data_IF_043313222101
#
_entry.id   IF_043313222101
#
_cell.length_a   1.000
_cell.length_b   1.000
_cell.length_c   1.000
_cell.angle_alpha   90.00
_cell.angle_beta   90.00
_cell.angle_gamma   90.00
#
_symmetry.space_group_name_H-M   'P 1'
#
loop_
_entity.id
_entity.type
_entity.pdbx_description
1 polymer ?
#
# COMPACT_ATOMS: atom_id res chain seq x y z
N UNK A 1 -17.83 6.49 -35.47
CA UNK A 1 -16.85 6.58 -34.43
C UNK A 1 -17.46 6.72 -33.08
N UNK A 2 -17.14 6.25 -32.17
CA UNK A 2 -17.65 6.17 -30.48
C UNK A 2 -17.01 7.75 -30.28
N UNK A 3 -17.17 8.62 -29.99
CA UNK A 3 -17.30 10.01 -29.47
C UNK A 3 -16.67 10.01 -28.24
N UNK A 4 -15.54 9.69 -28.05
CA UNK A 4 -14.55 10.19 -26.47
C UNK A 4 -14.53 11.26 -26.49
N UNK A 5 -14.45 11.71 -25.28
CA UNK A 5 -14.22 13.40 -24.63
C UNK A 5 -13.43 13.00 -23.82
N UNK A 6 -12.56 14.21 -23.71
CA UNK A 6 -11.28 13.60 -22.26
C UNK A 6 -11.64 14.82 -21.48
N UNK A 7 -12.07 14.70 -20.31
CA UNK A 7 -12.27 16.08 -19.26
C UNK A 7 -11.65 15.78 -17.89
N UNK A 8 -12.05 16.61 -16.69
CA UNK A 8 -11.32 16.65 -15.24
C UNK A 8 -12.52 15.82 -14.90
N UNK A 9 -12.99 15.43 -13.14
CA UNK A 9 -13.56 15.13 -12.26
C UNK A 9 -14.52 15.83 -12.19
N UNK A 10 -15.98 15.98 -12.72
CA UNK A 10 -16.93 16.46 -11.74
C UNK A 10 -17.88 15.77 -10.99
N UNK A 11 -18.44 16.64 -9.80
CA UNK A 11 -19.41 16.17 -8.91
C UNK A 11 -20.10 14.97 -9.25
N UNK A 12 -20.47 13.93 -8.59
CA UNK A 12 -21.41 13.06 -9.45
C UNK A 12 -20.64 11.36 -9.64
N UNK A 13 -19.27 11.76 -10.59
CA UNK A 13 -18.47 10.83 -11.39
C UNK A 13 -18.44 9.93 -10.61
N UNK A 14 -18.07 9.69 -8.64
CA UNK A 14 -17.69 8.82 -8.06
C UNK A 14 -18.49 7.49 -8.12
N UNK A 15 -19.95 7.64 -8.23
CA UNK A 15 -20.52 6.13 -9.14
C UNK A 15 -19.95 5.31 -9.76
N UNK A 16 -19.49 6.15 -11.35
CA UNK A 16 -18.81 5.57 -12.47
C UNK A 16 -17.51 5.30 -12.49
N UNK A 17 -16.86 6.23 -11.88
CA UNK A 17 -15.54 5.56 -11.45
C UNK A 17 -15.09 4.46 -10.17
N UNK A 18 -15.98 4.51 -9.38
CA UNK A 18 -16.06 3.15 -8.73
C UNK A 18 -16.66 1.99 -9.37
N UNK A 19 -17.11 2.12 -10.27
CA UNK A 19 -17.82 0.65 -10.88
C UNK A 19 -16.84 0.53 -12.77
N UNK A 20 -15.95 1.65 -12.81
CA UNK A 20 -15.10 1.29 -13.56
C UNK A 20 -13.88 1.23 -13.14
N UNK A 21 -13.61 1.29 -12.13
CA UNK A 21 -12.35 0.71 -10.94
C UNK A 21 -12.99 -0.74 -11.14
N UNK A 22 -14.06 -1.02 -11.01
CA UNK A 22 -14.31 -2.31 -10.07
C UNK A 22 -14.04 -3.59 -11.34
N UNK A 23 -15.11 -3.00 -12.39
CA UNK A 23 -14.69 -3.69 -13.70
C UNK A 23 -13.42 -4.47 -13.96
N UNK A 24 -12.69 -3.16 -14.24
CA UNK A 24 -11.30 -3.16 -15.04
C UNK A 24 -10.20 -4.05 -13.96
N UNK A 25 -10.66 -4.36 -12.59
CA UNK A 25 -9.67 -4.78 -12.08
C UNK A 25 -10.05 -6.48 -11.83
N UNK A 26 -11.28 -6.63 -11.35
CA UNK A 26 -12.22 -7.71 -11.08
C UNK A 26 -12.33 -8.73 -12.33
N UNK A 27 -12.50 -8.22 -13.61
CA UNK A 27 -12.38 -8.96 -14.56
C UNK A 27 -11.06 -10.46 -14.60
N UNK A 28 -9.82 -9.95 -14.27
CA UNK A 28 -8.89 -10.84 -14.46
C UNK A 28 -8.27 -11.85 -13.22
N UNK A 29 -9.23 -11.53 -11.91
CA UNK A 29 -8.78 -12.46 -10.79
C UNK A 29 -9.33 -11.55 -9.15
N UNK A 30 -8.66 -11.60 -8.41
CA UNK A 30 -9.28 -11.22 -7.22
C UNK A 30 -8.66 -9.96 -7.04
N UNK A 31 -9.56 -8.68 -6.91
CA UNK A 31 -9.65 -7.48 -6.31
C UNK A 31 -10.39 -7.06 -4.77
N UNK A 32 -9.96 -5.82 -4.55
CA UNK A 32 -10.82 -4.98 -3.89
C UNK A 32 -11.83 -4.58 -4.66
N UNK A 33 -13.30 -4.55 -3.62
CA UNK A 33 -14.05 -3.61 -4.22
C UNK A 33 -14.08 -2.32 -3.84
N UNK A 34 -14.73 -1.21 -4.62
CA UNK A 34 -14.98 -0.13 -4.19
C UNK A 34 -16.15 0.46 -4.62
N UNK A 35 -16.52 1.00 -3.04
CA UNK A 35 -17.97 1.69 -3.43
C UNK A 35 -17.75 2.79 -3.62
N UNK A 36 -18.40 3.99 -4.01
CA UNK A 36 -18.48 5.00 -4.20
C UNK A 36 -17.96 6.32 -3.53
N UNK A 37 -18.39 5.66 -2.02
CA UNK A 37 -18.10 6.23 -0.70
C UNK A 37 -16.50 6.18 -0.73
N UNK A 38 -15.91 5.10 -1.09
CA UNK A 38 -14.31 4.67 -0.61
C UNK A 38 -13.95 5.10 -1.41
N UNK A 39 -14.25 5.49 -2.65
CA UNK A 39 -13.61 6.21 -3.86
C UNK A 39 -13.65 7.64 -3.64
N UNK A 40 -14.77 8.12 -2.86
CA UNK A 40 -15.09 9.89 -2.95
C UNK A 40 -13.84 10.38 -1.35
N UNK A 41 -13.76 9.29 -0.63
CA UNK A 41 -12.83 9.65 0.55
C UNK A 41 -11.28 9.32 -0.09
N UNK A 42 -11.02 8.23 -0.46
CA UNK A 42 -9.64 8.46 -1.45
C UNK A 42 -9.21 9.38 -1.87
N UNK A 43 -9.53 10.11 -2.75
CA UNK A 43 -9.12 10.98 -4.05
C UNK A 43 -9.77 12.50 -3.19
N UNK A 44 -11.17 12.77 -3.64
CA UNK A 44 -12.29 13.67 -3.55
C UNK A 44 -11.83 14.33 -1.61
N UNK A 45 -11.81 13.59 -1.30
CA UNK A 45 -11.42 13.76 0.62
C UNK A 45 -9.95 13.64 0.85
N UNK A 46 -9.41 13.71 0.07
CA UNK A 46 -7.58 13.64 0.23
C UNK A 46 -7.35 14.74 0.36
N UNK A 47 -6.05 15.34 0.82
CA UNK A 47 -5.53 16.99 1.41
C UNK A 47 -5.14 17.40 -0.10
N UNK A 48 -5.23 18.66 -0.33
CA UNK A 48 -5.40 19.53 -1.09
C UNK A 48 -5.89 18.67 -2.82
N UNK A 49 -7.02 18.39 -2.99
CA UNK A 49 -8.04 18.15 -3.98
C UNK A 49 -8.04 18.51 -4.98
N UNK A 50 -8.04 18.23 -6.33
CA UNK A 50 -8.72 19.77 -7.26
C UNK A 50 -9.03 18.70 -8.34
N UNK A 51 -10.33 18.66 -9.28
CA UNK A 51 -10.95 18.05 -9.49
C UNK A 51 -9.85 17.55 -11.11
N UNK A 52 -8.75 18.48 -11.15
CA UNK A 52 -7.75 18.33 -12.53
C UNK A 52 -7.11 17.08 -12.06
N UNK A 53 -6.42 16.89 -10.65
CA UNK A 53 -5.85 15.53 -10.27
C UNK A 53 -6.74 14.21 -11.04
N UNK A 54 -7.85 14.19 -11.74
CA UNK A 54 -8.59 13.35 -12.13
C UNK A 54 -8.86 13.53 -13.45
N UNK A 55 -8.40 12.39 -14.17
CA UNK A 55 -8.24 12.72 -15.42
C UNK A 55 -9.53 11.85 -16.15
N UNK A 56 -9.95 11.88 -16.89
CA UNK A 56 -11.92 10.96 -17.57
C UNK A 56 -12.01 11.14 -19.34
N UNK A 57 -12.06 10.09 -19.65
CA UNK A 57 -12.32 9.77 -20.76
C UNK A 57 -14.11 9.12 -21.02
N UNK A 58 -14.67 9.53 -21.30
CA UNK A 58 -15.85 9.74 -21.14
C UNK A 58 -16.40 9.40 -22.94
N UNK A 59 -17.18 8.56 -23.22
CA UNK A 59 -18.60 8.04 -24.37
C UNK A 59 -19.30 8.97 -24.10
N UNK A 60 -19.17 9.88 -24.76
CA UNK A 60 -20.58 10.71 -24.65
C UNK A 60 -21.66 10.04 -24.99
N UNK A 61 -21.45 9.61 -26.04
CA UNK A 61 -22.93 9.01 -26.93
C UNK A 61 -23.73 8.09 -25.40
N UNK A 62 -23.26 7.44 -25.22
CA UNK A 62 -23.33 5.67 -24.02
C UNK A 62 -23.53 6.91 -22.63
N UNK A 63 -23.30 7.90 -22.92
CA UNK A 63 -22.91 8.88 -20.74
C UNK A 63 -22.38 7.84 -19.99
N UNK A 64 -21.49 7.55 -20.73
CA UNK A 64 -20.35 6.91 -19.54
C UNK A 64 -18.88 6.91 -19.91
N UNK A 65 -18.44 6.90 -18.49
CA UNK A 65 -17.01 6.78 -18.19
C UNK A 65 -16.20 5.73 -18.21
N UNK A 66 -15.63 5.66 -19.57
CA UNK A 66 -14.61 4.68 -20.00
C UNK A 66 -13.26 4.31 -19.55
N UNK A 67 -12.57 5.56 -19.24
CA UNK A 67 -11.04 5.43 -18.64
C UNK A 67 -10.94 6.55 -17.80
N UNK A 68 -10.12 6.19 -17.09
CA UNK A 68 -9.67 7.25 -15.82
C UNK A 68 -7.98 7.06 -15.20
N UNK A 69 -7.51 8.46 -15.12
CA UNK A 69 -5.99 8.19 -14.32
C UNK A 69 -5.88 9.10 -13.30
N UNK A 70 -5.32 8.78 -12.06
CA UNK A 70 -5.36 9.73 -11.03
C UNK A 70 -4.23 10.53 -10.81
N UNK A 71 -4.01 11.79 -10.29
CA UNK A 71 -3.13 11.93 -9.17
C UNK A 71 -3.39 12.40 -8.29
N UNK A 72 -3.27 11.04 -7.83
CA UNK A 72 -3.82 11.01 -6.17
C UNK A 72 -3.32 11.77 -4.81
N UNK A 73 -2.10 12.24 -5.42
CA UNK A 73 -1.53 13.07 -3.94
C UNK A 73 -0.21 13.84 -4.70
N UNK A 74 -0.18 15.34 -4.47
CA UNK A 74 0.97 16.23 -5.15
C UNK A 74 0.91 16.32 -3.79
N UNK A 75 2.57 15.98 -3.33
CA UNK A 75 3.17 16.51 -2.04
C UNK A 75 5.05 15.94 -1.95
N UNK A 76 5.45 16.87 -1.18
CA UNK A 76 7.28 17.03 -1.32
C UNK A 76 7.68 15.37 -0.45
N UNK A 77 8.57 15.51 -1.21
CA UNK A 77 9.36 13.64 -0.90
C UNK A 77 10.94 14.31 -0.89
N UNK A 78 11.75 13.31 0.10
CA UNK A 78 13.04 13.32 -0.14
C UNK A 78 13.86 11.50 -0.54
N UNK A 79 14.68 12.80 -1.63
CA UNK A 79 15.06 11.46 -2.71
C UNK A 79 16.57 12.08 -2.19
N UNK A 80 17.59 11.68 -1.99
CA UNK A 80 19.26 11.83 -2.21
C UNK A 80 19.52 13.19 -1.47
N UNK A 81 19.14 13.73 -0.45
CA UNK A 81 18.44 14.20 0.25
C UNK A 81 18.18 15.77 -0.22
N UNK A 82 17.93 15.60 -1.44
CA UNK A 82 16.84 16.73 -2.32
C UNK A 82 15.15 16.35 -2.36
N UNK A 83 14.63 17.57 -1.60
CA UNK A 83 13.35 18.03 -1.38
C UNK A 83 12.60 18.10 -2.48
N UNK A 84 12.42 16.89 -3.49
CA UNK A 84 11.34 16.83 -4.73
C UNK A 84 10.27 16.89 -4.05
N UNK A 85 8.75 18.07 -5.21
CA UNK A 85 7.81 17.69 -5.54
C UNK A 85 6.97 16.59 -6.37
N UNK A 86 6.52 16.10 -5.91
CA UNK A 86 6.13 14.64 -6.04
C UNK A 86 4.49 14.58 -7.17
N UNK A 87 4.40 14.38 -7.81
CA UNK A 87 3.13 14.08 -8.48
C UNK A 87 2.73 12.47 -8.67
N UNK A 88 1.99 11.69 -7.05
CA UNK A 88 1.56 10.36 -7.41
C UNK A 88 0.53 9.65 -8.19
N UNK A 89 0.96 8.60 -9.27
CA UNK A 89 0.08 8.24 -10.26
C UNK A 89 -0.73 6.90 -9.48
N UNK A 90 -1.47 6.68 -9.62
CA UNK A 90 -2.74 5.64 -9.27
C UNK A 90 -3.65 5.61 -10.42
N UNK A 91 -4.05 4.34 -10.01
CA UNK A 91 -5.59 3.95 -10.68
C UNK A 91 -5.62 4.51 -12.10
N UNK A 92 -4.76 3.80 -13.11
CA UNK A 92 -4.54 3.99 -14.26
C UNK A 92 -5.67 2.84 -15.11
N UNK A 93 -6.81 3.25 -15.81
CA UNK A 93 -7.97 2.27 -15.94
C UNK A 93 -8.65 2.51 -17.09
N UNK A 94 -8.76 1.39 -17.58
CA UNK A 94 -9.89 1.72 -18.74
C UNK A 94 -10.54 0.57 -18.95
N UNK A 95 -12.09 0.70 -19.40
CA UNK A 95 -13.10 -0.59 -19.45
C UNK A 95 -12.25 -1.23 -20.26
N UNK A 96 -12.95 -2.25 -20.13
CA UNK A 96 -12.43 -3.80 -20.76
C UNK A 96 -12.99 -3.70 -22.76
N UNK A 97 -13.91 -3.17 -22.92
CA UNK A 97 -14.64 -3.19 -24.12
C UNK A 97 -13.79 -1.77 -24.66
N UNK A 98 -13.01 -0.91 -23.86
CA UNK A 98 -12.61 0.12 -24.80
C UNK A 98 -10.96 0.07 -24.93
N UNK A 99 -10.08 -0.86 -24.65
CA UNK A 99 -9.09 -0.99 -24.51
C UNK A 99 -8.66 -1.47 -25.48
N UNK A 100 -6.81 -0.76 -26.35
CA UNK A 100 -6.17 -0.93 -27.18
C UNK A 100 -6.88 0.42 -28.17
N UNK A 101 -7.49 1.24 -27.78
CA UNK A 101 -7.49 2.57 -28.27
C UNK A 101 -7.05 4.01 -27.92
N UNK A 102 -5.84 3.46 -27.26
CA UNK A 102 -5.01 4.95 -27.15
C UNK A 102 -5.91 5.13 -25.72
N UNK A 103 -6.93 5.40 -25.41
CA UNK A 103 -7.41 6.36 -24.36
C UNK A 103 -6.01 6.41 -22.46
N UNK A 104 -5.92 5.02 -22.57
CA UNK A 104 -4.95 5.05 -21.24
C UNK A 104 -3.58 5.95 -21.48
N UNK A 105 -3.07 6.20 -22.88
CA UNK A 105 -2.09 6.82 -22.38
C UNK A 105 -2.21 8.16 -23.07
N UNK A 106 -3.16 8.59 -23.75
CA UNK A 106 -3.91 9.82 -23.46
C UNK A 106 -4.37 10.48 -21.97
N UNK A 107 -4.95 9.65 -21.20
CA UNK A 107 -4.96 9.76 -19.79
C UNK A 107 -3.87 10.31 -19.44
N UNK A 108 -2.90 9.34 -19.12
CA UNK A 108 -1.64 9.50 -18.65
C UNK A 108 -0.98 10.95 -19.08
N UNK A 109 -0.81 11.64 -20.08
CA UNK A 109 -0.09 11.98 -21.01
C UNK A 109 -0.96 13.53 -20.14
N UNK A 110 -2.28 13.56 -20.18
CA UNK A 110 -2.50 14.60 -19.77
C UNK A 110 -2.61 14.73 -18.08
N UNK A 111 -2.26 13.57 -17.40
CA UNK A 111 -2.01 13.61 -15.80
C UNK A 111 -0.81 14.09 -15.66
N UNK A 112 0.60 14.14 -16.62
CA UNK A 112 1.94 14.16 -16.63
C UNK A 112 1.98 15.74 -17.25
N UNK A 113 0.90 16.53 -17.78
CA UNK A 113 0.55 17.90 -18.19
C UNK A 113 0.47 18.60 -16.76
N UNK A 114 -1.02 18.00 -16.56
CA UNK A 114 -1.11 18.69 -15.50
C UNK A 114 -0.22 18.63 -14.16
N UNK A 115 0.86 17.57 -13.58
CA UNK A 115 2.02 17.43 -12.99
C UNK A 115 2.82 18.92 -13.52
N UNK A 116 3.24 18.80 -14.28
CA UNK A 116 4.19 19.58 -14.83
C UNK A 116 3.48 21.23 -14.97
N UNK A 117 2.14 21.50 -15.29
CA UNK A 117 1.75 22.60 -14.64
C UNK A 117 1.55 23.12 -12.66
N UNK A 118 1.97 21.77 -12.35
CA UNK A 118 1.94 22.18 -11.15
C UNK A 118 3.61 22.16 -10.70
N UNK A 119 4.67 22.23 -11.74
CA UNK A 119 5.87 21.81 -10.97
C UNK A 119 6.32 20.86 -10.18
N UNK A 120 5.49 19.83 -10.75
CA UNK A 120 6.32 18.77 -9.60
C UNK A 120 7.60 18.45 -10.87
N UNK A 121 8.73 18.26 -9.51
CA UNK A 121 9.83 17.87 -9.90
C UNK A 121 10.36 15.75 -10.27
N UNK A 122 9.06 15.20 -10.06
CA UNK A 122 9.15 13.58 -10.40
C UNK A 122 7.63 13.46 -10.51
N UNK A 123 7.12 12.47 -11.00
CA UNK A 123 6.15 11.39 -10.95
C UNK A 123 6.45 9.89 -10.17
N UNK A 124 5.54 9.88 -8.88
CA UNK A 124 5.56 8.27 -9.04
C UNK A 124 4.78 7.42 -9.16
N UNK A 125 5.22 6.07 -9.41
CA UNK A 125 3.71 5.34 -9.74
C UNK A 125 4.45 4.07 -9.40
N UNK A 126 3.12 2.88 -9.11
CA UNK A 126 3.59 1.43 -8.67
C UNK A 126 3.30 0.77 -9.99
N UNK A 127 3.67 -0.30 -10.32
CA UNK A 127 3.16 -1.17 -11.50
C UNK A 127 3.25 -2.33 -11.24
N UNK A 128 2.52 -3.08 -11.62
CA UNK A 128 3.00 -4.54 -11.93
C UNK A 128 3.97 -5.19 -12.34
N UNK A 129 4.99 -5.86 -11.77
CA UNK A 129 6.49 -6.30 -12.59
C UNK A 129 6.36 -6.83 -13.30
N UNK A 130 5.54 -7.51 -13.73
CA UNK A 130 5.39 -8.73 -15.12
C UNK A 130 3.88 -8.21 -15.85
N UNK A 131 3.49 -7.01 -15.79
CA UNK A 131 2.01 -6.11 -15.95
C UNK A 131 2.10 -5.64 -17.73
N UNK A 132 1.89 -5.50 -18.38
CA UNK A 132 1.37 -5.07 -19.38
C UNK A 132 1.29 -3.64 -19.62
N UNK A 133 0.59 -2.73 -18.57
CA UNK A 133 1.12 -1.90 -18.65
C UNK A 133 2.49 -0.99 -18.56
N UNK A 134 3.27 -1.75 -17.46
CA UNK A 134 4.88 -1.14 -17.19
C UNK A 134 5.22 -1.04 -18.67
N UNK A 135 5.07 -2.25 -19.28
CA UNK A 135 5.89 -2.39 -20.61
C UNK A 135 5.59 -1.53 -21.56
N UNK A 136 4.32 -1.51 -22.00
CA UNK A 136 3.50 -1.03 -23.37
C UNK A 136 3.05 0.33 -22.61
N UNK A 137 3.21 0.89 -22.00
CA UNK A 137 2.43 2.35 -21.73
C UNK A 137 3.69 2.97 -20.78
N UNK A 138 3.93 2.41 -19.41
CA UNK A 138 4.74 3.23 -18.58
C UNK A 138 6.09 3.93 -19.00
N UNK A 139 7.18 2.68 -19.30
CA UNK A 139 8.16 2.54 -19.61
C UNK A 139 8.36 3.18 -20.84
N UNK A 140 7.08 3.73 -22.25
CA UNK A 140 7.17 4.08 -23.28
C UNK A 140 6.61 5.99 -23.18
N UNK A 141 6.34 5.93 -21.80
CA UNK A 141 6.61 7.28 -21.44
C UNK A 141 7.08 7.91 -20.62
N UNK A 142 8.31 7.65 -20.35
CA UNK A 142 9.66 7.84 -19.68
C UNK A 142 9.50 7.59 -18.40
N UNK A 143 9.05 6.53 -17.72
CA UNK A 143 9.02 6.15 -16.51
C UNK A 143 10.30 4.86 -16.78
N UNK A 144 10.95 5.28 -15.61
CA UNK A 144 12.20 4.26 -15.33
C UNK A 144 11.58 3.49 -13.84
N UNK A 145 12.44 2.16 -13.59
CA UNK A 145 11.95 1.58 -12.69
C UNK A 145 13.35 1.80 -11.58
N UNK A 146 12.75 2.13 -10.55
CA UNK A 146 13.72 2.66 -9.25
C UNK A 146 13.99 1.37 -8.15
N UNK A 147 13.01 0.72 -7.48
CA UNK A 147 12.52 0.39 -6.55
C UNK A 147 11.55 -0.95 -6.76
N UNK A 148 11.97 -2.36 -6.43
CA UNK A 148 11.03 -3.59 -6.62
C UNK A 148 10.72 -3.70 -5.18
N UNK A 149 9.45 -4.06 -5.17
CA UNK A 149 8.67 -4.45 -3.67
C UNK A 149 8.23 -6.12 -4.22
N UNK A 150 8.31 -6.71 -3.23
CA UNK A 150 7.95 -8.14 -2.89
C UNK A 150 6.71 -8.09 -2.24
N UNK A 151 5.67 -8.83 -2.79
CA UNK A 151 4.77 -9.11 -2.14
C UNK A 151 4.68 -10.45 -1.27
N UNK A 152 4.35 -9.58 0.12
CA UNK A 152 4.38 -10.87 1.17
C UNK A 152 2.99 -11.22 1.72
N UNK A 153 2.40 -12.96 1.62
CA UNK A 153 1.33 -13.03 2.44
C UNK A 153 1.44 -14.04 3.47
N UNK A 154 0.42 -13.75 4.62
CA UNK A 154 0.68 -14.92 5.61
C UNK A 154 -0.42 -15.23 6.16
N UNK A 155 -1.48 -16.29 6.75
CA UNK A 155 -2.51 -16.72 6.80
C UNK A 155 -2.48 -16.97 8.63
N UNK A 156 -2.46 -15.82 9.27
CA UNK A 156 -2.88 -15.84 10.37
C UNK A 156 -4.47 -16.73 11.14
N UNK A 157 -5.05 -16.90 10.41
CA UNK A 157 -6.12 -17.57 10.69
C UNK A 157 -6.59 -18.43 9.61
N UNK A 158 -5.51 -19.54 9.02
CA UNK A 158 -5.85 -20.51 7.88
C UNK A 158 -7.46 -21.33 7.91
N UNK A 159 -7.93 -21.27 9.45
CA UNK A 159 -9.28 -21.91 9.48
C UNK A 159 -10.17 -21.15 8.87
N UNK A 160 -10.81 -19.77 8.65
CA UNK A 160 -11.38 -19.19 8.49
C UNK A 160 -11.06 -19.13 7.03
N UNK A 161 -9.73 -18.99 6.64
CA UNK A 161 -9.55 -19.08 4.92
C UNK A 161 -9.95 -20.25 4.26
N UNK A 162 -9.71 -21.43 5.15
CA UNK A 162 -9.98 -22.89 4.38
C UNK A 162 -11.42 -22.92 4.96
N UNK A 163 -11.78 -22.73 5.40
CA UNK A 163 -13.70 -22.49 5.48
C UNK A 163 -14.69 -21.78 4.43
N UNK A 164 -13.67 -20.87 4.04
CA UNK A 164 -13.82 -19.52 2.89
C UNK A 164 -13.87 -19.95 1.58
N UNK A 165 -12.86 -21.07 1.89
CA UNK A 165 -12.36 -22.28 0.60
C UNK A 165 -12.89 -23.45 0.37
N UNK A 166 -14.03 -23.55 0.14
CA UNK A 166 -14.34 -24.75 -0.15
C UNK A 166 -14.97 -25.85 0.61
N UNK A 167 -14.37 -25.64 2.23
CA UNK A 167 -14.32 -26.24 3.19
C UNK A 167 -13.26 -27.49 3.19
N UNK A 168 -12.70 -27.06 2.98
CA UNK A 168 -11.09 -27.89 3.03
C UNK A 168 -10.85 -27.39 5.19
N UNK A 169 -11.19 -27.29 5.92
CA UNK A 169 -10.85 -27.07 6.95
C UNK A 169 -10.15 -28.04 7.73
N UNK A 170 -9.90 -29.52 7.06
CA UNK A 170 -8.81 -30.49 7.76
C UNK A 170 -8.31 -30.66 7.09
N UNK A 171 -7.27 -29.09 6.51
CA UNK A 171 -5.76 -29.07 6.59
C UNK A 171 -5.60 -27.78 7.30
N UNK A 172 -6.25 -27.63 7.70
CA UNK A 172 -6.23 -26.32 8.87
C UNK A 172 -5.16 -26.99 10.06
N UNK A 173 -4.87 -28.04 10.64
CA UNK A 173 -3.84 -28.24 11.47
C UNK A 173 -2.75 -28.89 11.22
N UNK A 174 -2.26 -28.88 9.65
CA UNK A 174 -1.58 -29.32 9.19
C UNK A 174 -0.50 -27.54 8.93
N UNK A 175 -1.51 -26.66 8.61
CA UNK A 175 -1.02 -25.37 8.47
C UNK A 175 -0.50 -24.67 9.37
N UNK A 176 -1.51 -24.87 10.68
CA UNK A 176 -1.17 -23.97 11.87
C UNK A 176 0.12 -24.87 12.24
N UNK A 177 0.41 -25.99 12.27
CA UNK A 177 1.50 -26.52 13.01
C UNK A 177 2.78 -25.90 12.78
N UNK A 178 2.81 -25.80 11.29
CA UNK A 178 3.70 -25.40 10.27
C UNK A 178 4.24 -23.69 10.90
N UNK A 179 2.71 -23.20 10.46
CA UNK A 179 3.09 -21.68 10.97
C UNK A 179 3.34 -21.13 12.51
N UNK A 180 2.98 -21.68 13.33
CA UNK A 180 2.82 -21.85 14.57
C UNK A 180 4.32 -22.01 15.19
N UNK A 181 4.39 -23.16 15.15
CA UNK A 181 5.67 -23.90 15.78
C UNK A 181 6.93 -23.10 15.94
N UNK A 182 7.64 -22.08 14.18
CA UNK A 182 8.62 -21.82 14.30
C UNK A 182 8.10 -20.52 15.00
N UNK A 183 6.93 -19.50 15.14
CA UNK A 183 6.83 -18.11 15.96
C UNK A 183 6.75 -18.63 17.37
N UNK A 184 6.83 -19.89 17.48
CA UNK A 184 6.26 -20.57 19.30
C UNK A 184 7.82 -20.88 19.70
N UNK A 185 8.64 -20.91 18.68
CA UNK A 185 9.91 -21.10 19.16
C UNK A 185 10.84 -19.81 19.30
N UNK A 186 10.77 -18.89 18.33
CA UNK A 186 11.48 -17.68 18.20
C UNK A 186 10.76 -16.72 19.37
N UNK A 187 9.48 -16.78 19.71
CA UNK A 187 8.90 -16.37 21.46
C UNK A 187 9.74 -16.28 22.42
N UNK A 188 10.11 -17.46 22.31
CA UNK A 188 11.31 -18.54 23.50
C UNK A 188 12.43 -17.91 23.68
N UNK A 189 13.28 -17.89 22.67
CA UNK A 189 14.59 -17.12 22.12
C UNK A 189 14.16 -15.48 22.29
N UNK A 190 13.52 -14.96 21.81
CA UNK A 190 13.09 -13.60 22.23
C UNK A 190 12.78 -13.19 23.33
N UNK A 191 12.15 -14.19 24.21
CA UNK A 191 12.28 -13.80 25.75
C UNK A 191 13.54 -13.92 26.71
N UNK A 192 14.43 -15.00 26.32
CA UNK A 192 16.16 -15.15 26.62
C UNK A 192 16.41 -14.18 26.44
N UNK A 193 16.57 -13.44 25.82
CA UNK A 193 17.35 -12.00 25.10
C UNK A 193 17.39 -11.08 26.24
N UNK A 194 18.35 -10.32 27.28
CA UNK A 194 18.09 -9.47 27.81
C UNK A 194 17.77 -7.94 27.58
N UNK A 195 18.08 -7.57 25.89
CA UNK A 195 17.87 -6.48 25.47
C UNK A 195 15.68 -6.75 25.06
N UNK A 196 15.01 -7.85 25.23
CA UNK A 196 13.34 -7.86 24.89
C UNK A 196 12.89 -7.31 26.59
N UNK A 197 14.02 -7.45 27.40
CA UNK A 197 13.12 -8.00 28.80
C UNK A 197 12.15 -6.45 29.23
N UNK A 198 12.77 -5.32 28.68
CA UNK A 198 12.69 -3.75 28.99
C UNK A 198 11.44 -3.46 27.68
N UNK A 199 11.15 -4.46 27.05
CA UNK A 199 10.36 -4.27 25.62
C UNK A 199 9.02 -5.05 25.77
N UNK A 200 8.20 -3.69 25.59
CA UNK A 200 6.64 -3.92 26.01
C UNK A 200 6.02 -3.65 24.67
N UNK A 201 4.56 -3.95 24.65
CA UNK A 201 4.14 -3.78 23.16
C UNK A 201 2.84 -3.87 23.76
N UNK A 202 1.67 -2.75 22.95
CA UNK A 202 0.02 -2.25 22.91
C UNK A 202 -0.02 -2.93 21.42
N UNK A 203 -1.52 -3.59 21.35
CA UNK A 203 -2.39 -3.63 20.56
C UNK A 203 -3.51 -2.95 20.08
N UNK A 204 -3.03 -1.44 19.69
CA UNK A 204 -4.54 -0.17 19.54
C UNK A 204 -5.40 -0.12 18.47
N UNK A 205 -6.52 -0.10 18.68
CA UNK A 205 -7.26 0.36 17.66
C UNK A 205 -7.95 1.53 17.78
N UNK A 206 -6.94 2.79 18.21
CA UNK A 206 -7.69 3.94 19.01
C UNK A 206 -7.52 4.64 17.23
N UNK A 207 -8.57 5.53 17.20
CA UNK A 207 -8.21 6.68 16.21
C UNK A 207 -7.57 7.54 15.97
N UNK A 208 -7.01 8.37 16.92
CA UNK A 208 -6.12 9.11 17.42
C UNK A 208 -5.10 8.81 18.00
N UNK A 209 -4.05 8.79 17.03
CA UNK A 209 -2.45 8.00 17.90
C UNK A 209 -1.48 8.56 17.36
N UNK A 210 -1.75 9.97 17.66
CA UNK A 210 -0.55 10.78 17.12
C UNK A 210 0.95 10.51 17.78
N UNK A 211 1.02 10.34 18.57
CA UNK A 211 2.15 10.14 19.52
C UNK A 211 2.84 8.39 18.51
N UNK A 212 2.11 7.75 17.77
CA UNK A 212 2.60 6.80 16.89
C UNK A 212 2.73 7.38 15.43
N UNK A 213 2.21 8.79 14.69
CA UNK A 213 2.40 9.37 13.96
C UNK A 213 3.82 9.79 14.07
N UNK A 214 4.17 10.60 15.24
CA UNK A 214 5.11 11.34 15.40
C UNK A 214 6.46 10.14 15.41
N UNK A 215 6.47 9.29 16.26
CA UNK A 215 7.50 7.73 16.19
C UNK A 215 7.77 7.73 14.58
N UNK A 216 6.80 7.74 13.36
CA UNK A 216 6.78 6.66 12.59
C UNK A 216 7.41 8.22 12.00
N UNK A 217 7.29 9.14 12.00
CA UNK A 217 7.66 10.78 11.19
C UNK A 217 9.18 10.47 11.82
N UNK A 218 9.32 10.13 13.05
CA UNK A 218 11.24 10.55 13.28
C UNK A 218 11.86 9.17 13.05
N UNK A 219 10.90 7.82 12.95
CA UNK A 219 11.83 6.72 12.72
C UNK A 219 12.16 6.96 11.12
N UNK A 220 11.26 6.69 10.62
CA UNK A 220 11.37 6.17 9.02
C UNK A 220 12.09 7.75 7.82
N UNK A 221 11.90 8.63 8.25
CA UNK A 221 13.12 9.70 7.57
C UNK A 221 14.28 9.38 7.12
N UNK A 222 14.74 8.93 8.06
CA UNK A 222 16.37 8.80 8.31
C UNK A 222 16.59 7.50 7.47
N UNK A 223 15.71 6.20 7.62
CA UNK A 223 15.81 5.37 6.87
C UNK A 223 15.43 5.06 5.64
N UNK A 224 14.20 5.63 4.84
CA UNK A 224 13.41 5.01 3.75
C UNK A 224 13.75 6.75 2.55
N UNK A 225 13.56 6.36 1.51
CA UNK A 225 13.82 7.66 0.51
C UNK A 225 12.29 7.76 0.07
N UNK A 226 11.83 8.70 0.14
CA UNK A 226 10.54 9.07 -0.39
C UNK A 226 9.58 9.38 0.18
N UNK A 227 9.72 9.32 1.23
CA UNK A 227 8.91 9.72 2.66
C UNK A 227 8.94 10.96 2.56
N UNK A 228 7.47 11.51 2.58
CA UNK A 228 6.98 12.40 3.30
C UNK A 228 6.48 12.21 4.58
N UNK A 229 7.00 13.78 6.06
CA UNK A 229 6.25 13.19 7.12
C UNK A 229 4.44 13.60 7.41
N UNK A 230 4.28 12.58 8.05
CA UNK A 230 2.61 12.66 8.04
C UNK A 230 2.03 14.39 8.87
N UNK A 231 1.72 15.05 8.01
CA UNK A 231 0.80 16.30 8.75
C UNK A 231 -0.52 15.67 9.27
N UNK A 232 -0.65 16.81 10.44
CA UNK A 232 -2.29 16.02 11.15
C UNK A 232 -3.25 16.24 10.03
N UNK A 233 -3.05 16.93 8.99
CA UNK A 233 -4.27 16.84 8.12
C UNK A 233 -4.54 15.22 7.17
N UNK A 234 -3.20 15.16 6.53
CA UNK A 234 -2.74 13.98 6.25
C UNK A 234 -3.34 13.23 6.94
N UNK A 235 -2.87 12.85 8.59
CA UNK A 235 -3.01 11.23 9.34
C UNK A 235 -4.35 11.13 9.47
N UNK A 236 -5.01 12.69 9.71
CA UNK A 236 -6.74 12.81 9.79
C UNK A 236 -7.04 12.19 8.97
N UNK A 237 -7.47 12.10 7.42
CA UNK A 237 -7.81 11.69 6.49
C UNK A 237 -7.37 10.24 6.40
N UNK A 238 -6.05 10.14 6.13
CA UNK A 238 -5.62 8.56 6.14
C UNK A 238 -5.78 7.74 7.38
N UNK A 239 -5.78 7.91 8.40
CA UNK A 239 -6.04 7.08 9.18
C UNK A 239 -7.22 6.85 10.49
N UNK A 240 -8.06 8.48 10.15
CA UNK A 240 -9.18 8.62 11.45
C UNK A 240 -10.38 9.02 10.74
N UNK A 241 -10.28 9.49 9.79
CA UNK A 241 -11.86 9.64 8.73
C UNK A 241 -11.89 8.91 7.66
N UNK A 242 -11.38 7.49 7.97
CA UNK A 242 -11.98 6.61 7.22
C UNK A 242 -13.59 6.03 7.19
N UNK A 243 -13.55 5.68 5.56
CA UNK A 243 -15.23 5.68 5.62
C UNK A 243 -15.96 4.51 5.90
N UNK A 244 -15.15 4.00 7.11
CA UNK A 244 -16.01 2.61 7.92
C UNK A 244 -15.29 2.17 9.13
N UNK A 245 -15.84 1.67 10.13
CA UNK A 245 -14.59 1.03 10.92
C UNK A 245 -13.94 0.17 10.25
N UNK A 246 -14.32 -0.62 9.29
CA UNK A 246 -13.27 -1.82 8.78
C UNK A 246 -12.05 -1.18 8.23
N UNK A 247 -12.40 -0.15 7.57
CA UNK A 247 -10.56 0.75 7.18
C UNK A 247 -9.79 1.13 7.92
N UNK A 248 -10.73 1.35 9.76
CA UNK A 248 -9.82 2.02 10.67
C UNK A 248 -8.56 0.96 11.05
N UNK A 249 -7.68 1.75 11.30
CA UNK A 249 -6.37 1.09 11.47
C UNK A 249 -5.95 0.04 12.97
N UNK A 250 -5.35 -1.06 12.68
CA UNK A 250 -4.91 -1.63 13.89
C UNK A 250 -3.88 -1.10 14.28
N UNK A 251 -2.74 -0.80 15.32
CA UNK A 251 -1.63 -0.40 15.28
C UNK A 251 -0.77 -1.50 16.13
N UNK A 252 0.04 -1.93 16.21
CA UNK A 252 1.00 -2.85 16.80
C UNK A 252 2.30 -1.78 16.97
N UNK A 253 2.53 -1.20 18.68
CA UNK A 253 3.24 -0.15 19.35
C UNK A 253 4.46 -1.28 19.72
N UNK A 254 5.79 -1.24 19.55
CA UNK A 254 6.93 -1.68 20.31
C UNK A 254 7.40 -0.50 21.31
N UNK A 255 7.68 -0.87 22.53
CA UNK A 255 7.88 0.36 23.34
C UNK A 255 9.24 -0.37 24.17
N UNK A 256 10.22 0.54 24.63
CA UNK A 256 11.06 0.01 25.34
C UNK A 256 11.60 1.14 26.51
N UNK A 257 11.48 1.05 27.57
CA UNK A 257 10.97 2.17 28.67
C UNK A 257 10.71 3.49 28.30
N UNK A 258 9.13 3.07 27.78
CA UNK A 258 7.99 3.93 27.44
C UNK A 258 8.06 4.40 25.95
N UNK A 259 9.48 4.58 25.75
CA UNK A 259 9.96 5.52 24.70
C UNK A 259 9.00 4.04 22.75
N UNK A 260 8.59 4.68 22.07
CA UNK A 260 7.88 3.81 20.74
C UNK A 260 9.68 3.52 20.09
N UNK A 261 10.09 2.50 19.82
CA UNK A 261 10.85 2.00 19.22
C UNK A 261 10.68 0.99 17.63
N UNK A 262 9.72 1.45 17.43
CA UNK A 262 8.61 0.78 16.43
C UNK A 262 7.40 0.14 16.48
N UNK A 263 6.95 0.17 15.57
CA UNK A 263 5.74 -0.13 15.35
C UNK A 263 5.12 -0.79 13.76
N UNK A 264 4.01 -1.13 14.02
CA UNK A 264 3.37 -1.51 12.46
C UNK A 264 1.89 -0.85 12.52
N UNK A 265 1.02 -0.95 11.25
CA UNK A 265 -0.42 -0.84 11.23
C UNK A 265 -0.74 -1.55 9.97
N UNK A 266 -2.24 -1.73 10.33
CA UNK A 266 -2.89 -2.25 9.42
C UNK A 266 -4.16 -2.07 9.82
N UNK A 267 -4.92 -2.33 8.10
CA UNK A 267 -6.58 -2.65 8.45
C UNK A 267 -6.52 -3.90 7.73
N UNK A 268 -8.55 -3.73 7.44
CA UNK A 268 -8.73 -5.15 7.20
C UNK A 268 -9.65 -4.61 5.58
N UNK A 269 -9.51 -5.42 5.18
CA UNK A 269 -10.33 -5.25 3.39
C UNK A 269 -10.88 -6.71 3.18
N UNK A 270 -12.24 -6.54 2.34
CA UNK A 270 -12.68 -8.08 1.57
C UNK A 270 -12.00 -7.97 0.32
N UNK A 271 -11.64 -9.57 0.36
CA UNK A 271 -10.81 -9.43 -1.20
C UNK A 271 -11.97 -9.82 -1.62
N UNK A 272 -12.46 -9.87 -2.74
CA UNK A 272 -13.30 -10.52 -4.00
C UNK A 272 -12.33 -11.51 -5.26
N UNK A 273 -12.38 -12.62 -5.41
CA UNK A 273 -11.89 -13.46 -6.12
C UNK A 273 -13.07 -14.11 -7.07
N UNK A 274 -12.20 -15.04 -8.57
CA UNK A 274 -13.20 -15.38 -9.20
C UNK A 274 -14.52 -15.29 -9.74
N UNK A 275 -14.94 -14.31 -10.09
CA UNK A 275 -16.30 -13.69 -10.33
C UNK A 275 -17.13 -13.48 -9.61
N UNK A 276 -16.88 -12.85 -8.09
CA UNK A 276 -17.86 -12.62 -7.27
C UNK A 276 -18.05 -13.71 -6.26
N UNK A 277 -17.45 -14.95 -6.91
CA UNK A 277 -17.79 -16.24 -5.99
C UNK A 277 -17.13 -16.39 -4.90
N UNK A 278 -16.00 -15.56 -4.27
CA UNK A 278 -15.08 -15.99 -3.63
C UNK A 278 -15.10 -14.67 -2.80
N UNK A 279 -15.15 -14.51 -1.37
CA UNK A 279 -15.07 -13.12 -0.95
C UNK A 279 -14.19 -13.80 0.59
N UNK A 280 -13.42 -13.24 0.93
CA UNK A 280 -12.79 -13.11 2.34
C UNK A 280 -11.88 -12.20 2.73
N UNK A 281 -11.63 -12.13 4.19
CA UNK A 281 -11.12 -11.14 4.58
C UNK A 281 -9.75 -11.16 4.60
N UNK A 282 -8.83 -9.84 4.12
CA UNK A 282 -7.46 -9.72 4.47
C UNK A 282 -7.17 -8.76 5.53
N UNK A 283 -5.49 -8.79 6.05
CA UNK A 283 -5.29 -7.72 6.59
C UNK A 283 -4.33 -6.68 5.27
N UNK A 284 -3.82 -5.73 5.07
CA UNK A 284 -3.41 -5.01 4.47
C UNK A 284 -1.84 -4.39 5.71
N UNK A 285 -0.91 -4.42 5.62
CA UNK A 285 0.22 -3.55 6.61
C UNK A 285 0.40 -2.36 5.70
N UNK A 286 0.60 -1.67 6.13
CA UNK A 286 0.80 0.06 5.51
C UNK A 286 2.13 0.33 5.73
N UNK A 287 2.66 0.01 6.73
CA UNK A 287 3.88 0.38 7.66
C UNK A 287 4.39 -0.80 7.99
N UNK A 288 5.64 -1.08 8.40
CA UNK A 288 6.66 -2.06 9.57
C UNK A 288 7.79 -0.90 9.55
N UNK A 289 7.50 -0.57 10.76
CA UNK A 289 9.36 0.21 11.00
C UNK A 289 9.52 0.14 12.19
N UNK A 290 11.05 -0.10 12.40
CA UNK A 290 11.93 0.02 13.90
C UNK A 290 12.99 0.73 14.08
N UNK A 291 13.17 1.53 15.41
CA UNK A 291 14.63 2.49 14.98
C UNK A 291 15.58 1.54 15.11
N UNK A 292 16.35 1.30 13.98
CA UNK A 292 18.10 0.38 13.79
C UNK A 292 18.39 1.40 15.15
N UNK A 293 18.77 2.39 15.29
CA UNK A 293 19.48 2.66 16.43
C UNK A 293 19.42 2.82 17.33
N UNK A 294 17.84 1.84 18.29
CA UNK A 294 17.79 1.75 19.32
C UNK A 294 18.09 -0.08 19.62
N UNK A 295 18.86 -0.52 19.00
CA UNK A 295 19.52 -1.62 18.76
C UNK A 295 20.14 -2.21 18.62
N UNK A 296 21.25 -2.86 19.84
CA UNK A 296 22.44 -3.03 19.66
C UNK A 296 23.51 -3.55 18.73
N UNK A 297 22.76 -4.00 18.05
CA UNK A 297 23.46 -5.28 16.87
C UNK A 297 21.92 -5.53 15.90
N UNK A 298 22.28 -5.85 14.31
CA UNK A 298 22.02 -6.78 13.69
C UNK A 298 20.95 -7.72 13.92
N UNK A 299 21.07 -8.73 14.91
CA UNK A 299 20.73 -9.97 15.18
C UNK A 299 19.48 -9.49 16.40
N UNK A 300 20.03 -8.37 17.21
CA UNK A 300 18.59 -8.10 18.01
C UNK A 300 17.63 -6.92 17.46
N UNK A 301 18.44 -6.21 16.23
CA UNK A 301 17.32 -5.61 15.27
C UNK A 301 16.19 -6.84 14.32
N UNK A 302 16.93 -7.98 14.23
CA UNK A 302 16.10 -8.87 13.23
C UNK A 302 14.73 -9.92 14.58
N UNK A 303 15.59 -9.80 15.45
CA UNK A 303 14.28 -10.45 16.41
C UNK A 303 13.49 -9.30 16.90
N UNK A 304 14.07 -8.08 16.88
CA UNK A 304 12.44 -6.53 17.17
C UNK A 304 11.61 -6.95 15.83
N UNK A 305 12.13 -7.54 14.43
CA UNK A 305 11.38 -7.31 13.59
C UNK A 305 10.41 -8.59 13.72
N UNK A 306 11.07 -9.59 14.14
CA UNK A 306 10.33 -11.17 14.32
C UNK A 306 9.66 -10.63 15.99
N UNK A 307 9.52 -9.96 16.56
CA UNK A 307 8.66 -10.12 17.67
C UNK A 307 7.59 -9.17 17.09
N UNK A 308 7.95 -7.62 16.91
CA UNK A 308 6.74 -6.68 15.70
C UNK A 308 6.03 -7.37 15.06
N UNK A 309 5.96 -9.00 14.24
CA UNK A 309 5.47 -9.60 12.97
C UNK A 309 4.47 -10.10 13.72
N UNK A 310 5.19 -11.25 15.04
CA UNK A 310 4.16 -12.00 15.71
C UNK A 310 2.82 -10.95 16.72
N UNK A 311 2.92 -9.76 17.18
CA UNK A 311 2.13 -9.12 17.87
C UNK A 311 1.13 -8.53 16.66
N UNK A 312 1.94 -8.44 15.06
CA UNK A 312 0.86 -8.04 14.44
C UNK A 312 0.29 -9.22 13.66
N UNK A 313 0.92 -10.46 13.92
CA UNK A 313 -0.01 -11.71 13.67
C UNK A 313 -1.48 -11.92 14.62
N UNK A 314 -1.16 -11.53 15.40
CA UNK A 314 -2.14 -11.50 16.80
C UNK A 314 -3.12 -10.49 16.56
N UNK A 315 -2.95 -9.26 16.29
CA UNK A 315 -3.74 -8.34 15.76
C UNK A 315 -4.87 -8.50 15.09
N UNK A 316 -3.68 -9.29 13.71
CA UNK A 316 -4.82 -9.83 12.18
C UNK A 316 -5.55 -11.13 12.51
N UNK A 317 -5.30 -11.76 13.34
CA UNK A 317 -6.34 -12.84 13.52
C UNK A 317 -7.27 -12.42 14.70
N UNK A 318 -7.26 -11.01 15.82
CA UNK A 318 -8.30 -10.45 16.46
C UNK A 318 -9.01 -9.65 15.10
N UNK A 319 -9.08 -9.42 14.36
CA UNK A 319 -9.71 -8.71 13.08
C UNK A 319 -10.22 -10.16 12.30
N UNK A 320 -10.37 -10.78 12.43
CA UNK A 320 -10.45 -12.27 11.94
C UNK A 320 -10.06 -12.43 10.29
N UNK A 321 -8.68 -11.81 10.16
CA UNK A 321 -8.30 -11.46 8.93
C UNK A 321 -7.95 -13.12 9.05
N UNK A 322 -8.59 -13.51 7.45
CA UNK A 322 -7.88 -14.76 7.10
C UNK A 322 -6.49 -15.10 6.49
N UNK A 323 -6.31 -13.88 5.75
CA UNK A 323 -4.79 -13.50 5.68
C UNK A 323 -4.30 -11.77 5.66
N UNK A 324 -3.18 -11.81 5.70
CA UNK A 324 -2.40 -10.30 5.97
C UNK A 324 -1.12 -10.61 4.61
N UNK A 325 -1.18 -9.23 4.28
CA UNK A 325 -0.01 -8.81 3.06
C UNK A 325 0.42 -7.49 3.66
N UNK A 326 1.73 -7.62 3.12
CA UNK A 326 2.48 -6.57 2.96
C UNK A 326 3.47 -6.31 1.82
N UNK A 327 3.68 -5.15 1.48
CA UNK A 327 4.39 -4.77 0.41
C UNK A 327 5.80 -4.40 1.09
N UNK A 328 6.94 -4.94 0.49
CA UNK A 328 8.89 -4.25 1.08
C UNK A 328 9.10 -4.72 0.05
N UNK A 329 10.10 -3.22 0.22
CA UNK A 329 11.17 -2.66 -0.99
C UNK A 329 12.50 -3.96 -0.79
N UNK A 330 12.76 -4.33 -2.32
CA UNK A 330 13.85 -5.32 -2.18
C UNK A 330 14.93 -4.99 -1.55
N UNK A 331 15.24 -3.84 -0.87
CA UNK A 331 16.77 -2.90 -0.70
C UNK A 331 16.03 -3.27 0.63
N UNK A 332 15.32 -3.74 1.65
CA UNK A 332 14.87 -3.93 3.07
C UNK A 332 15.04 -5.51 3.22
N UNK A 333 16.91 -5.93 3.19
CA UNK A 333 16.81 -7.06 3.25
C UNK A 333 16.51 -7.64 4.82
N UNK A 334 16.64 -6.63 5.92
CA UNK A 334 15.98 -7.10 7.43
C UNK A 334 14.96 -7.55 7.58
N UNK A 335 13.43 -6.83 7.05
CA UNK A 335 12.50 -6.74 6.86
C UNK A 335 12.19 -8.13 6.11
N UNK A 336 12.15 -8.56 4.89
CA UNK A 336 12.74 -9.66 4.21
C UNK A 336 12.94 -11.04 5.10
N UNK A 337 14.39 -11.40 5.89
CA UNK A 337 14.70 -12.33 6.89
C UNK A 337 13.37 -11.89 7.67
N UNK A 338 13.37 -11.38 8.11
CA UNK A 338 12.24 -11.61 9.49
C UNK A 338 10.60 -11.80 9.17
N UNK A 339 10.39 -11.41 8.02
CA UNK A 339 9.62 -11.89 7.22
C UNK A 339 9.09 -13.24 6.86
N UNK A 340 10.07 -13.85 6.77
CA UNK A 340 10.79 -15.39 5.91
C UNK A 340 10.40 -16.03 7.41
N UNK A 341 11.40 -15.55 8.15
CA UNK A 341 11.16 -16.41 9.86
C UNK A 341 9.76 -16.85 10.34
N UNK A 342 8.87 -15.45 10.15
CA UNK A 342 7.47 -15.83 10.56
C UNK A 342 6.53 -16.90 9.57
N UNK A 343 7.34 -17.20 8.25
CA UNK A 343 6.15 -17.93 7.74
C UNK A 343 5.60 -16.60 6.52
N UNK A 344 5.88 -16.09 6.04
CA UNK A 344 5.24 -15.20 5.05
C UNK A 344 5.73 -15.93 4.01
N UNK A 345 4.82 -16.02 3.30
CA UNK A 345 5.60 -16.33 1.43
C UNK A 345 5.31 -15.41 0.65
N UNK A 346 6.68 -15.10 0.04
CA UNK A 346 7.12 -14.20 -0.88
C UNK A 346 6.77 -14.73 -2.48
N UNK A 347 5.98 -13.67 -2.84
CA UNK A 347 5.53 -13.08 -4.55
C UNK A 347 6.12 -12.44 -5.00
N UNK A 348 6.14 -12.57 -6.35
CA UNK A 348 6.83 -11.01 -7.30
C UNK A 348 5.62 -10.35 -6.84
N UNK A 349 6.27 -8.73 -6.00
CA UNK A 349 5.49 -7.65 -6.18
C UNK A 349 5.52 -6.67 -7.58
N UNK A 350 5.77 -5.62 -7.18
CA UNK A 350 5.59 -4.29 -7.99
C UNK A 350 6.73 -3.54 -8.13
N UNK A 351 6.52 -3.06 -9.53
CA UNK A 351 8.13 -2.32 -9.32
C UNK A 351 7.63 -0.55 -9.15
N UNK A 352 8.61 -0.07 -8.33
CA UNK A 352 8.16 1.70 -8.14
C UNK A 352 9.62 2.14 -9.30
N UNK A 353 8.01 2.86 -10.04
CA UNK A 353 8.64 3.82 -10.78
C UNK A 353 8.56 5.17 -11.10
N UNK A 354 9.99 6.00 -11.09
CA UNK A 354 9.78 7.07 -11.37
C UNK A 354 9.84 8.23 -12.64
N UNK A 355 9.39 8.83 -12.91
CA UNK A 355 9.78 10.11 -14.28
C UNK A 355 10.14 10.74 -13.47
N UNK A 356 10.98 11.42 -14.30
CA UNK A 356 11.35 12.70 -14.31
C UNK A 356 10.58 13.94 -14.91
N UNK A 357 10.43 14.91 -14.18
CA UNK A 357 9.79 16.22 -14.78
C UNK A 357 10.33 17.28 -15.03
N UNK A 358 11.09 17.64 -14.02
CA UNK A 358 12.17 18.83 -13.95
C UNK A 358 13.32 18.36 -14.76
N UNK A 359 13.74 19.16 -15.76
CA UNK A 359 14.76 19.51 -16.88
C UNK A 359 15.93 19.43 -15.10
N UNK A 360 16.89 18.81 -16.16
CA UNK A 360 18.31 18.50 -15.38
C UNK A 360 18.35 18.04 -13.87
N UNK A 361 17.17 17.49 -13.48
CA UNK A 361 16.96 16.61 -12.37
C UNK A 361 17.64 15.26 -12.62
N UNK A 362 18.75 14.41 -11.75
CA UNK A 362 19.45 13.20 -11.86
C UNK A 362 18.96 12.88 -10.21
N UNK A 363 18.13 11.42 -10.29
CA UNK A 363 18.16 10.96 -9.41
C UNK A 363 19.07 9.51 -9.83
N UNK A 364 19.91 9.50 -8.30
CA UNK A 364 20.55 7.95 -8.55
C UNK A 364 19.96 7.30 -7.85
N UNK A 365 20.70 5.79 -8.03
CA UNK A 365 20.05 4.15 -8.14
C UNK A 365 20.34 4.65 -6.59
N UNK A 366 18.84 3.92 -5.91
CA UNK A 366 18.58 3.59 -4.69
C UNK A 366 19.34 3.40 -4.00
N UNK A 367 19.96 3.53 -2.55
CA UNK A 367 20.80 3.16 -1.31
C UNK A 367 19.95 2.28 -0.64
N UNK A 368 18.98 3.28 -0.41
CA UNK A 368 17.61 2.82 0.95
C UNK A 368 16.42 2.58 0.00
N UNK A 369 15.54 2.03 1.17
CA UNK A 369 14.35 1.34 0.32
C UNK A 369 13.31 2.94 -0.13
N UNK A 370 12.54 2.65 -1.04
CA UNK A 370 11.71 3.56 -1.02
C UNK A 370 10.06 3.85 -0.54
N UNK A 371 9.98 4.45 0.18
CA UNK A 371 8.89 4.84 1.13
C UNK A 371 7.82 4.99 0.36
N UNK A 372 6.76 3.84 -0.01
CA UNK A 372 5.50 4.17 -0.86
C UNK A 372 4.20 3.84 0.44
N UNK A 373 3.77 4.84 0.95
CA UNK A 373 3.06 4.45 1.91
C UNK A 373 1.61 3.05 1.16
N UNK A 374 1.37 2.31 1.29
CA UNK A 374 0.41 1.43 1.01
C UNK A 374 -0.76 1.72 0.99
N UNK A 375 -1.45 2.57 2.07
CA UNK A 375 -2.86 3.04 1.84
C UNK A 375 -3.36 4.31 0.92
N UNK A 376 -1.77 4.72 -0.42
CA UNK A 376 -1.74 5.82 -1.04
C UNK A 376 -1.54 4.47 -2.51
N UNK A 377 -0.65 3.87 -2.59
CA UNK A 377 -0.13 3.00 -3.60
C UNK A 377 -1.38 1.75 -4.34
N UNK A 378 -1.33 1.04 -2.89
CA UNK A 378 -2.65 0.49 -2.77
C UNK A 378 -3.69 0.76 -2.75
N UNK A 379 -4.64 0.23 -3.62
CA UNK A 379 -6.42 0.20 -4.18
C UNK A 379 -6.62 0.06 -2.45
N UNK A 380 -6.25 0.18 -1.44
CA UNK A 380 -7.15 0.19 0.02
C UNK A 380 -8.47 0.89 -0.50
N UNK A 381 -9.62 0.29 -0.46
CA UNK A 381 -10.97 0.57 -0.40
C UNK A 381 -11.19 1.86 0.61
#
# INVERSE_FOLDING_TARGET
MRSIVFRHYQDGDDNQLADLYNRSFQTNGAGLVRTPKNWNWRYVQSPNFEPEMIQIAEDIEKNKIVGSVHVSLVERVIIDDQILLNGEINDVVCHPEYVRQGIAKRLLKNAIKYMTKKKCDISILTADFSGFPRKKLYLKEGYRDYDREKMFIQFPNIFNLLRDFYGFTFLAPVFLILSYIPRLLYRLIIKSKPFFHDVSYEIVRNRKHFKYMDALNRIIKPQYVGFHPYTRKKYMWARINVPSKRYEPTYVIMKKKNEIIGGAAFNTANIYGFNYGLKFKIGIIHEIFLDKKKFTDERNLHFGYIYLLDKLLKGAKRRSAGGIIVFASSLDKSLHQALKAVKFLGFKGASVMIKILKKDLKINKLTKPLYIPTHVSLSIP
#
